data_IF_803274192260
#
_entry.id   IF_803274192260
#
_cell.length_a   1.000
_cell.length_b   1.000
_cell.length_c   1.000
_cell.angle_alpha   90.00
_cell.angle_beta   90.00
_cell.angle_gamma   90.00
#
_symmetry.space_group_name_H-M   'P 1'
#
loop_
_entity.id
_entity.type
_entity.pdbx_description
1 polymer ?
#
# COMPACT_ATOMS: atom_id res chain seq x y z
N UNK A 1 -29.35 -22.70 7.64
CA UNK A 1 -28.64 -21.63 7.54
C UNK A 1 -27.43 -22.29 7.70
N UNK A 2 -26.41 -22.88 6.27
CA UNK A 2 -24.89 -23.27 6.04
C UNK A 2 -24.08 -22.42 6.16
N UNK A 3 -23.47 -22.33 7.53
CA UNK A 3 -22.02 -21.06 7.68
C UNK A 3 -20.99 -21.97 6.79
N UNK A 4 -21.20 -21.10 5.33
CA UNK A 4 -20.02 -21.41 4.66
C UNK A 4 -18.68 -20.96 5.53
N UNK A 5 -17.93 -22.17 5.68
CA UNK A 5 -16.80 -22.22 6.27
C UNK A 5 -16.14 -20.77 5.52
N UNK A 6 -15.41 -20.04 5.79
CA UNK A 6 -14.34 -18.96 5.19
C UNK A 6 -13.52 -19.49 4.79
N UNK A 7 -13.07 -20.08 3.66
CA UNK A 7 -11.86 -20.31 2.92
C UNK A 7 -10.54 -19.93 3.12
N UNK A 8 -10.54 -18.33 4.02
CA UNK A 8 -9.59 -17.77 4.15
C UNK A 8 -8.87 -18.67 5.29
N UNK A 9 -7.13 -18.64 5.41
CA UNK A 9 -6.29 -19.33 6.33
C UNK A 9 -6.40 -18.88 7.50
N UNK A 10 -7.32 -20.00 8.16
CA UNK A 10 -7.43 -19.48 9.91
C UNK A 10 -6.11 -18.63 10.81
N UNK A 11 -6.43 -17.85 10.84
CA UNK A 11 -5.35 -16.96 11.92
C UNK A 11 -5.80 -17.27 13.42
N UNK A 12 -5.40 -18.00 14.03
CA UNK A 12 -5.78 -18.43 15.80
C UNK A 12 -5.77 -16.97 15.91
N UNK A 13 -6.69 -16.90 16.79
CA UNK A 13 -6.99 -15.98 17.56
C UNK A 13 -6.25 -15.92 18.54
N UNK A 14 -5.32 -15.60 18.74
CA UNK A 14 -4.20 -16.00 19.48
C UNK A 14 -3.79 -14.62 19.97
N UNK A 15 -3.81 -14.35 18.42
CA UNK A 15 -2.59 -12.86 18.55
C UNK A 15 -3.63 -11.61 18.28
N UNK A 16 -5.08 -11.96 18.41
CA UNK A 16 -6.17 -10.65 17.88
C UNK A 16 -5.26 -9.13 18.21
N UNK A 17 -4.71 -9.35 19.89
CA UNK A 17 -4.41 -8.32 20.32
C UNK A 17 -3.45 -7.66 19.53
N UNK A 18 -2.13 -8.06 19.32
CA UNK A 18 -1.51 -8.13 18.19
C UNK A 18 -1.34 -7.61 16.91
N UNK A 19 -2.56 -8.02 16.46
CA UNK A 19 -3.21 -7.71 15.40
C UNK A 19 -3.96 -6.08 15.42
N UNK A 20 -4.08 -5.75 16.43
CA UNK A 20 -4.76 -4.32 16.37
C UNK A 20 -3.85 -3.27 16.94
N UNK A 21 -2.64 -3.62 17.44
CA UNK A 21 -1.86 -2.97 17.88
C UNK A 21 -1.06 -2.96 16.67
N UNK A 22 -0.68 -3.92 15.74
CA UNK A 22 0.25 -3.84 14.30
C UNK A 22 -1.06 -2.10 13.47
N UNK A 23 -2.21 -2.41 13.46
CA UNK A 23 -2.97 -1.40 12.57
C UNK A 23 -2.56 0.05 13.61
N UNK A 24 -2.92 0.26 15.03
CA UNK A 24 -3.09 1.26 15.64
C UNK A 24 -1.75 1.70 15.29
N UNK A 25 -0.50 0.94 15.40
CA UNK A 25 0.91 1.59 15.50
C UNK A 25 1.04 2.04 13.71
N UNK A 26 0.66 1.74 12.15
CA UNK A 26 0.53 1.94 11.31
C UNK A 26 -0.58 3.23 11.06
N UNK A 27 -1.37 3.62 11.75
CA UNK A 27 -2.51 4.66 11.81
C UNK A 27 -1.50 5.81 12.94
N UNK A 28 -1.68 5.52 13.65
CA UNK A 28 -0.31 6.38 14.56
C UNK A 28 0.80 7.14 13.35
N UNK A 29 1.49 6.06 12.76
CA UNK A 29 2.54 6.62 11.64
C UNK A 29 2.06 7.43 10.33
N UNK A 30 1.10 7.21 9.97
CA UNK A 30 0.68 8.25 8.67
C UNK A 30 -0.11 9.17 9.44
N UNK A 31 -0.58 9.27 10.88
CA UNK A 31 -0.52 10.85 11.39
C UNK A 31 0.72 11.48 11.55
N UNK A 32 1.19 10.89 11.97
CA UNK A 32 2.75 11.54 12.41
C UNK A 32 3.37 12.23 10.99
N UNK A 33 3.09 11.30 9.86
CA UNK A 33 3.88 11.29 8.25
C UNK A 33 2.80 12.83 8.27
N UNK A 34 1.24 12.74 8.45
CA UNK A 34 0.35 13.63 7.92
C UNK A 34 0.84 15.32 9.12
N UNK A 35 1.22 15.43 9.87
CA UNK A 35 1.17 16.43 10.80
C UNK A 35 2.00 16.89 10.62
N UNK A 36 3.15 17.01 9.50
CA UNK A 36 4.17 17.96 9.19
C UNK A 36 5.33 18.21 10.39
N UNK A 37 5.27 17.70 11.06
CA UNK A 37 6.11 16.72 12.07
C UNK A 37 7.85 16.17 11.49
N UNK A 38 7.33 15.66 10.56
CA UNK A 38 8.65 14.67 9.61
C UNK A 38 8.51 15.97 9.08
N UNK A 39 8.22 16.81 8.13
CA UNK A 39 8.57 17.79 7.08
C UNK A 39 9.51 19.23 8.01
N UNK A 40 9.25 19.61 9.25
CA UNK A 40 9.91 20.45 9.99
C UNK A 40 11.29 19.71 9.85
N UNK A 41 11.63 18.19 10.37
CA UNK A 41 12.62 17.47 10.16
C UNK A 41 13.25 17.56 8.88
N UNK A 42 12.84 17.26 7.73
CA UNK A 42 13.45 17.07 6.56
C UNK A 42 14.04 18.54 6.21
N UNK A 43 13.46 19.57 6.12
CA UNK A 43 13.83 21.00 6.29
C UNK A 43 15.31 21.34 6.83
N UNK A 44 15.61 20.31 7.86
CA UNK A 44 16.99 20.62 9.10
C UNK A 44 17.70 19.64 8.21
N UNK A 45 17.62 17.82 7.95
CA UNK A 45 18.23 17.13 7.55
C UNK A 45 17.01 15.99 6.97
N UNK A 46 17.02 16.11 5.31
CA UNK A 46 16.57 14.91 4.60
C UNK A 46 16.82 13.25 5.36
N UNK A 47 18.14 13.21 5.96
CA UNK A 47 18.45 12.00 6.43
C UNK A 47 17.19 11.25 7.52
N UNK A 48 16.73 12.36 8.34
CA UNK A 48 16.10 11.95 9.45
C UNK A 48 14.68 11.12 8.89
N UNK A 49 14.20 12.36 7.99
CA UNK A 49 12.77 11.85 7.92
C UNK A 49 12.85 10.30 7.06
N UNK A 50 13.92 10.06 6.23
CA UNK A 50 14.55 8.72 5.34
C UNK A 50 14.76 7.60 6.81
N UNK A 51 15.39 7.90 7.70
CA UNK A 51 15.82 6.50 8.84
C UNK A 51 14.70 6.67 9.86
N UNK A 52 13.50 7.69 9.94
CA UNK A 52 12.47 7.56 10.54
C UNK A 52 11.33 6.94 10.09
N UNK A 53 11.00 7.00 8.57
CA UNK A 53 10.30 6.11 7.60
C UNK A 53 10.50 4.64 8.12
N UNK A 54 11.95 4.94 7.69
CA UNK A 54 12.70 3.27 7.91
C UNK A 54 12.50 2.39 8.90
N UNK A 55 12.52 2.97 10.44
CA UNK A 55 12.56 2.50 11.75
C UNK A 55 10.95 2.33 11.88
N UNK A 56 10.02 3.23 11.26
CA UNK A 56 8.77 2.92 11.17
C UNK A 56 8.45 2.00 10.43
N UNK A 57 8.51 1.53 9.18
CA UNK A 57 8.23 0.12 8.77
C UNK A 57 9.35 -0.99 8.94
N UNK A 58 10.16 -1.53 9.57
CA UNK A 58 11.10 -2.46 10.04
C UNK A 58 10.50 -2.44 11.68
N UNK A 59 9.83 -1.63 12.09
CA UNK A 59 8.76 -1.58 13.84
C UNK A 59 7.74 -2.46 13.14
N UNK A 60 6.72 -1.84 12.16
CA UNK A 60 5.86 -2.83 11.25
C UNK A 60 6.04 -3.76 10.79
N UNK A 61 7.28 -4.14 10.34
CA UNK A 61 7.29 -5.56 9.63
C UNK A 61 7.81 -6.62 10.51
N UNK A 62 8.70 -6.32 11.65
CA UNK A 62 8.70 -7.20 12.72
C UNK A 62 7.44 -7.47 13.80
N UNK A 63 6.76 -6.61 14.07
CA UNK A 63 5.07 -6.69 14.79
C UNK A 63 4.10 -7.63 13.66
N UNK A 64 4.25 -7.73 12.43
CA UNK A 64 3.75 -8.16 11.40
C UNK A 64 4.30 -9.53 11.55
N UNK A 65 5.77 -9.84 11.54
CA UNK A 65 6.26 -10.96 11.72
C UNK A 65 6.00 -11.95 12.83
N UNK A 66 6.11 -11.13 13.57
CA UNK A 66 5.56 -12.01 15.26
C UNK A 66 3.80 -12.16 15.83
N UNK A 67 3.12 -11.16 14.94
CA UNK A 67 1.56 -11.29 15.07
C UNK A 67 0.87 -12.36 13.94
N UNK A 68 1.40 -12.86 12.83
CA UNK A 68 1.01 -13.83 11.44
C UNK A 68 1.96 -14.50 11.15
N UNK A 69 3.01 -14.68 11.81
CA UNK A 69 4.04 -15.96 11.35
C UNK A 69 3.36 -16.80 10.61
N UNK A 70 2.62 -17.67 11.15
CA UNK A 70 1.90 -19.32 10.73
C UNK A 70 1.44 -18.99 9.18
N UNK A 71 0.37 -17.51 9.66
CA UNK A 71 -0.27 -17.06 7.96
C UNK A 71 1.01 -17.15 6.91
N UNK A 72 1.73 -15.80 7.34
CA UNK A 72 3.18 -15.89 6.37
C UNK A 72 3.42 -17.04 5.71
N UNK A 73 3.68 -18.19 6.50
CA UNK A 73 4.51 -19.59 6.14
C UNK A 73 3.29 -20.38 5.18
N UNK A 74 1.77 -20.01 6.09
CA UNK A 74 0.80 -21.35 5.23
C UNK A 74 0.97 -20.67 3.50
N UNK A 75 1.06 -19.16 3.85
CA UNK A 75 0.35 -18.57 2.19
C UNK A 75 1.61 -18.33 1.30
N UNK A 76 3.29 -18.23 2.06
CA UNK A 76 3.87 -18.53 1.38
C UNK A 76 4.55 -19.84 0.64
N UNK A 77 3.92 -21.14 1.16
CA UNK A 77 3.89 -22.32 0.76
C UNK A 77 3.05 -22.43 -0.48
N UNK A 78 1.29 -21.57 -0.08
CA UNK A 78 0.65 -21.54 -1.40
C UNK A 78 1.11 -20.92 -2.35
N UNK A 79 1.79 -19.94 -2.17
CA UNK A 79 2.56 -19.40 -3.43
C UNK A 79 3.41 -19.90 -3.93
N UNK A 80 4.69 -21.21 -3.60
CA UNK A 80 5.33 -21.53 -4.23
C UNK A 80 5.01 -22.88 -4.84
N UNK A 81 3.75 -23.69 -4.11
CA UNK A 81 2.83 -24.67 -4.91
C UNK A 81 2.44 -24.21 -6.44
N UNK A 82 2.07 -23.12 -6.71
CA UNK A 82 1.57 -22.88 -7.90
C UNK A 82 3.13 -22.65 -8.91
N UNK A 83 2.86 -23.00 -10.40
CA UNK A 83 3.89 -22.74 -11.28
C UNK A 83 4.54 -21.42 -11.85
N UNK A 84 5.97 -21.15 -11.56
CA UNK A 84 6.26 -19.82 -11.29
C UNK A 84 5.46 -18.87 -12.46
N UNK A 85 5.34 -19.67 -13.81
CA UNK A 85 4.86 -18.76 -14.90
C UNK A 85 3.30 -18.28 -14.54
N UNK A 86 2.56 -19.22 -13.94
CA UNK A 86 0.67 -18.61 -13.53
C UNK A 86 1.50 -17.79 -12.48
N UNK A 87 2.44 -17.89 -11.49
CA UNK A 87 2.44 -16.75 -10.64
C UNK A 87 2.65 -15.01 -11.86
N UNK A 88 3.75 -15.09 -12.82
CA UNK A 88 3.97 -14.17 -13.05
C UNK A 88 2.86 -13.50 -14.03
N UNK A 89 1.77 -14.41 -14.91
CA UNK A 89 0.96 -14.40 -15.29
C UNK A 89 -0.49 -13.20 -14.71
N UNK A 90 -0.25 -13.64 -13.14
CA UNK A 90 -1.31 -12.72 -12.33
C UNK A 90 -0.44 -11.89 -11.59
N UNK A 91 0.85 -11.85 -11.73
CA UNK A 91 1.42 -10.57 -11.57
C UNK A 91 1.36 -9.42 -12.85
N UNK A 92 1.57 -10.10 -13.91
CA UNK A 92 1.40 -9.26 -14.87
C UNK A 92 0.02 -8.57 -15.16
N UNK A 93 -1.07 -9.32 -15.14
CA UNK A 93 -2.21 -8.68 -15.61
C UNK A 93 -2.78 -8.22 -14.45
N UNK A 94 -2.19 -7.92 -13.27
CA UNK A 94 -2.77 -7.41 -12.29
C UNK A 94 -1.98 -6.00 -12.10
N UNK A 95 -0.64 -6.22 -12.53
CA UNK A 95 -0.32 -4.61 -12.55
C UNK A 95 -0.56 -4.12 -14.28
N UNK A 96 -1.16 -4.44 -15.15
CA UNK A 96 -1.72 -4.38 -16.22
C UNK A 96 -3.22 -3.59 -15.95
N UNK A 97 -4.00 -3.89 -14.95
CA UNK A 97 -5.31 -3.63 -14.34
C UNK A 97 -4.49 -2.29 -14.11
N UNK A 98 -3.68 -2.09 -13.01
CA UNK A 98 -3.36 -0.90 -11.79
C UNK A 98 -2.94 -0.41 -13.00
N UNK A 99 -2.22 0.13 -14.16
CA UNK A 99 -1.90 0.96 -15.00
C UNK A 99 -2.72 1.44 -15.41
N UNK A 100 -4.02 0.46 -16.38
CA UNK A 100 -5.11 0.92 -16.75
C UNK A 100 -6.03 1.74 -15.77
N UNK A 101 -6.13 1.49 -14.81
CA UNK A 101 -7.01 2.22 -13.57
C UNK A 101 -6.54 3.81 -13.23
N UNK A 102 -4.96 3.70 -13.19
CA UNK A 102 -4.48 4.73 -13.27
C UNK A 102 -4.07 5.97 -13.88
N UNK A 103 -4.61 5.09 -15.38
CA UNK A 103 -4.68 6.22 -16.70
C UNK A 103 -5.88 6.97 -16.91
N UNK A 104 -6.94 5.90 -16.37
CA UNK A 104 -7.95 6.24 -16.46
C UNK A 104 -8.18 7.48 -15.10
N UNK A 105 -8.03 7.06 -13.80
CA UNK A 105 -8.19 8.47 -12.63
C UNK A 105 -7.61 9.35 -13.21
N UNK A 106 -6.19 9.44 -13.76
CA UNK A 106 -5.11 10.44 -14.37
C UNK A 106 -6.41 11.55 -15.36
N UNK A 107 -6.83 10.88 -16.36
CA UNK A 107 -7.70 11.55 -17.52
C UNK A 107 -8.92 12.19 -16.83
N UNK A 108 -9.48 11.82 -15.68
CA UNK A 108 -10.72 12.11 -14.88
C UNK A 108 -9.99 13.51 -14.20
N UNK A 109 -8.26 13.80 -13.74
CA UNK A 109 -7.56 14.42 -12.97
C UNK A 109 -7.39 15.90 -13.90
N UNK A 110 -7.16 15.35 -15.33
CA UNK A 110 -6.71 16.10 -16.22
C UNK A 110 -8.16 16.83 -17.36
N UNK A 111 -8.76 16.42 -16.67
CA UNK A 111 -10.04 16.94 -17.68
C UNK A 111 -11.37 17.77 -16.32
N UNK A 112 -10.78 17.45 -15.27
CA UNK A 112 -12.01 17.71 -14.21
C UNK A 112 -11.06 19.39 -13.36
N UNK A 113 -9.49 18.62 -12.98
CA UNK A 113 -8.41 19.89 -12.29
C UNK A 113 -8.44 20.67 -13.27
N UNK A 114 -8.11 22.43 -13.32
CA UNK A 114 -7.61 23.33 -14.28
C UNK A 114 -6.07 22.95 -13.71
N UNK A 115 -5.58 22.87 -12.62
CA UNK A 115 -4.36 22.80 -12.15
C UNK A 115 -4.14 21.06 -11.48
N UNK A 116 -2.72 20.60 -12.14
CA UNK A 116 -2.14 19.18 -11.95
C UNK A 116 -1.39 19.38 -10.78
N UNK A 117 -1.01 18.49 -9.85
CA UNK A 117 0.02 18.69 -8.52
C UNK A 117 -0.13 17.22 -8.20
N UNK A 118 1.30 16.77 -7.59
CA UNK A 118 1.89 15.43 -7.31
C UNK A 118 1.27 15.32 -6.10
N UNK A 119 -0.11 14.47 -5.23
CA UNK A 119 0.11 13.91 -3.79
C UNK A 119 1.12 14.12 -2.83
N UNK A 120 0.72 15.26 -2.24
CA UNK A 120 1.92 15.28 -0.75
C UNK A 120 2.67 13.81 -0.46
N UNK A 121 2.18 12.54 -0.83
CA UNK A 121 2.75 11.46 0.08
C UNK A 121 3.80 11.39 -1.15
N UNK A 122 3.68 11.16 -2.33
CA UNK A 122 4.51 10.90 -3.17
C UNK A 122 5.17 12.33 -3.70
N UNK A 123 5.56 13.17 -3.38
CA UNK A 123 5.85 14.38 -3.70
C UNK A 123 7.11 14.23 -2.47
N UNK A 124 6.82 14.08 -1.09
CA UNK A 124 7.53 13.58 -0.01
C UNK A 124 8.40 11.89 -0.57
N UNK A 125 8.41 10.99 -0.83
CA UNK A 125 8.74 9.72 -1.69
C UNK A 125 9.96 10.06 -2.30
N UNK A 126 9.60 11.58 -3.46
CA UNK A 126 10.54 11.91 -4.11
C UNK A 126 11.37 12.56 -4.02
N UNK A 127 11.41 13.08 -2.83
CA UNK A 127 12.44 13.96 -2.18
C UNK A 127 13.61 13.02 -1.90
N UNK A 128 13.00 11.66 -1.06
CA UNK A 128 13.94 10.88 -0.25
C UNK A 128 14.48 10.13 -1.77
N UNK A 129 14.18 9.92 -3.18
CA UNK A 129 14.98 9.57 -3.98
C UNK A 129 15.81 10.30 -4.75
N UNK A 130 15.87 11.47 -4.47
CA UNK A 130 17.17 12.24 -4.88
C UNK A 130 18.48 12.03 -4.35
N UNK A 131 18.09 11.80 -3.00
CA UNK A 131 19.90 11.77 -1.57
C UNK A 131 19.90 9.89 -1.32
N UNK A 132 18.49 9.57 -1.41
CA UNK A 132 18.67 7.94 -1.11
C UNK A 132 18.35 7.26 -1.56
N UNK A 133 18.35 7.04 -3.27
CA UNK A 133 17.67 6.13 -4.00
C UNK A 133 17.54 4.45 -3.72
N UNK A 134 19.23 3.75 -3.41
CA UNK A 134 18.51 2.60 -2.67
C UNK A 134 17.90 2.45 -1.75
N UNK A 135 18.08 3.05 -0.59
CA UNK A 135 16.64 3.10 0.60
C UNK A 135 15.37 2.90 0.16
N UNK A 136 15.33 4.23 -0.51
CA UNK A 136 14.22 4.60 -1.38
C UNK A 136 13.69 3.51 -1.79
N UNK A 137 14.09 2.88 -3.02
CA UNK A 137 13.57 1.42 -3.85
C UNK A 137 13.60 0.38 -2.45
N UNK A 138 14.46 0.15 -1.80
CA UNK A 138 13.83 -1.02 -1.04
C UNK A 138 12.63 -0.53 -0.25
N UNK A 139 12.64 1.00 0.84
CA UNK A 139 11.58 1.34 1.30
C UNK A 139 10.15 0.90 0.69
N UNK A 140 9.78 1.58 -0.92
CA UNK A 140 8.48 2.06 -1.69
C UNK A 140 8.57 0.43 -2.36
N UNK A 141 9.21 -0.63 -2.68
CA UNK A 141 9.41 -1.44 -3.42
C UNK A 141 9.03 -2.93 -2.98
N UNK A 142 9.33 -3.15 -1.47
CA UNK A 142 9.47 -3.85 -0.82
C UNK A 142 8.81 -4.04 0.62
N UNK A 143 9.76 -2.81 1.34
CA UNK A 143 8.72 -3.23 2.86
C UNK A 143 7.66 -2.56 2.84
N UNK A 144 7.23 -0.98 1.96
CA UNK A 144 5.55 -0.10 1.68
C UNK A 144 4.71 -1.74 1.22
N UNK A 145 4.97 -2.14 0.27
CA UNK A 145 3.26 -3.40 -0.22
C UNK A 145 3.87 -4.00 0.47
N UNK A 146 4.63 -4.79 1.13
CA UNK A 146 4.67 -6.05 2.41
C UNK A 146 3.94 -5.32 3.10
N UNK A 147 3.93 -4.46 4.42
CA UNK A 147 3.70 -3.69 5.55
C UNK A 147 2.07 -3.49 5.17
N UNK A 148 1.98 -3.16 4.11
CA UNK A 148 0.35 -2.58 3.54
C UNK A 148 -0.69 -3.52 3.25
N UNK A 149 -0.17 -4.42 2.48
CA UNK A 149 -0.85 -5.41 2.06
C UNK A 149 -1.15 -6.40 3.47
N UNK A 150 0.03 -6.31 4.34
CA UNK A 150 -0.50 -7.13 5.67
C UNK A 150 -1.05 -6.61 6.17
N UNK A 151 -1.50 -5.19 6.63
CA UNK A 151 -2.56 -4.56 7.42
C UNK A 151 -3.52 -4.55 6.65
N UNK A 152 -3.50 -4.29 4.68
CA UNK A 152 -5.58 -3.87 4.44
C UNK A 152 -5.82 -5.23 4.26
N UNK A 153 -5.18 -6.44 3.61
CA UNK A 153 -5.38 -7.52 3.21
C UNK A 153 -5.67 -9.17 4.21
N UNK A 154 -4.38 -8.51 4.65
CA UNK A 154 -3.72 -9.68 6.14
C UNK A 154 -4.59 -9.39 7.25
N UNK A 155 -5.36 -8.19 7.47
CA UNK A 155 -5.77 -8.18 8.86
C UNK A 155 -7.64 -7.72 8.41
N UNK A 156 -7.23 -6.52 7.82
CA UNK A 156 -8.77 -5.54 7.62
C UNK A 156 -9.82 -6.00 6.47
N UNK A 157 -9.36 -7.15 5.65
CA UNK A 157 -10.30 -7.20 4.68
C UNK A 157 -10.90 -8.33 5.63
N UNK A 158 -9.92 -9.23 6.90
CA UNK A 158 -10.58 -10.28 7.03
C UNK A 158 -11.77 -9.57 8.03
N UNK A 159 -10.99 -8.57 8.85
CA UNK A 159 -12.09 -8.17 9.76
C UNK A 159 -13.77 -7.72 9.12
N UNK A 160 -13.55 -7.64 8.11
CA UNK A 160 -14.64 -6.60 6.89
C UNK A 160 -15.42 -7.45 6.33
N UNK A 161 -14.77 -8.64 6.46
CA UNK A 161 -15.53 -10.04 5.24
C UNK A 161 -16.48 -10.86 6.04
N UNK A 162 -16.70 -10.72 7.57
CA UNK A 162 -17.72 -11.13 8.09
C UNK A 162 -19.21 -10.37 8.42
N UNK A 163 -19.22 -9.21 7.13
CA UNK A 163 -20.04 -8.51 6.59
C UNK A 163 -20.43 -8.76 5.33
N UNK A 164 -19.28 -9.74 4.73
CA UNK A 164 -19.57 -9.62 3.11
C UNK A 164 -18.20 -9.55 2.49
N UNK A 165 -17.45 -10.41 1.37
CA UNK A 165 -16.27 -10.06 0.69
C UNK A 165 -16.60 -8.88 0.26
N UNK A 166 -17.40 -8.31 -0.74
CA UNK A 166 -17.24 -6.80 -1.48
C UNK A 166 -17.41 -5.90 -0.54
N UNK A 167 -18.12 -6.13 1.05
CA UNK A 167 -18.18 -4.98 2.17
C UNK A 167 -16.54 -4.83 2.29
N UNK A 168 -15.90 -6.10 2.22
CA UNK A 168 -13.82 -5.64 2.84
C UNK A 168 -13.46 -5.17 1.28
N UNK A 169 -13.90 -5.60 0.33
CA UNK A 169 -13.10 -4.82 -0.78
C UNK A 169 -13.71 -3.45 -0.60
N UNK A 170 -14.76 -2.95 -0.82
CA UNK A 170 -15.07 -1.65 -0.32
C UNK A 170 -14.22 -0.69 1.07
N UNK A 171 -14.39 -1.07 2.13
CA UNK A 171 -13.61 -1.07 3.12
C UNK A 171 -12.39 -0.81 2.82
N UNK A 172 -11.59 -1.86 2.55
CA UNK A 172 -10.19 -1.39 2.77
C UNK A 172 -10.00 -0.95 1.56
N UNK A 173 -10.73 -0.94 0.36
CA UNK A 173 -10.21 -0.02 -0.61
C UNK A 173 -10.03 1.45 -0.19
N UNK A 174 -11.27 2.26 0.39
CA UNK A 174 -11.86 3.69 0.95
C UNK A 174 -10.47 3.70 2.06
N UNK A 175 -10.22 3.10 3.02
CA UNK A 175 -8.98 3.17 4.08
C UNK A 175 -7.49 3.27 3.31
N UNK A 176 -7.58 2.50 2.02
CA UNK A 176 -6.28 2.44 1.77
C UNK A 176 -5.90 3.76 0.82
N UNK A 177 -7.03 4.39 0.11
CA UNK A 177 -7.28 5.59 -0.66
C UNK A 177 -7.10 6.80 0.35
N UNK A 178 -7.77 6.50 1.51
CA UNK A 178 -7.89 7.83 2.69
C UNK A 178 -6.37 8.65 3.28
N UNK A 179 -5.64 6.54 3.65
CA UNK A 179 -4.02 6.88 4.66
C UNK A 179 -3.49 7.64 3.38
N UNK A 180 -3.29 7.47 1.85
CA UNK A 180 -2.64 7.68 1.18
C UNK A 180 -2.84 8.90 0.68
N UNK A 181 -3.67 9.98 0.82
CA UNK A 181 -4.10 11.07 1.10
C UNK A 181 -4.19 12.07 2.26
N UNK A 182 -3.66 11.37 3.29
CA UNK A 182 -4.09 11.67 4.56
C UNK A 182 -3.10 13.33 5.08
N UNK A 183 -1.80 13.16 4.34
CA UNK A 183 -0.83 14.77 4.28
C UNK A 183 -1.34 15.33 3.00
N UNK A 184 -2.23 15.14 2.27
CA UNK A 184 -3.02 16.45 1.07
C UNK A 184 -3.89 16.77 1.75
N UNK A 185 -4.68 16.13 2.86
CA UNK A 185 -5.87 16.66 3.57
C UNK A 185 -5.65 18.34 4.01
N UNK A 186 -6.58 19.14 3.59
CA UNK A 186 -6.72 20.34 4.06
C UNK A 186 -5.40 21.58 3.23
N UNK A 187 -4.53 20.92 2.54
CA UNK A 187 -3.25 21.72 1.92
C UNK A 187 -3.89 21.42 0.56
N UNK A 188 -4.88 20.72 -0.43
CA UNK A 188 -5.08 20.85 -1.71
C UNK A 188 -6.45 21.05 -2.21
N UNK A 189 -6.38 21.67 -2.78
CA UNK A 189 -8.45 21.86 -3.55
C UNK A 189 -9.26 20.54 -3.69
N UNK A 190 -10.43 20.88 -2.82
CA UNK A 190 -10.94 19.28 -2.56
C UNK A 190 -11.54 18.68 -4.13
N UNK A 191 -11.59 19.28 -5.06
CA UNK A 191 -12.02 18.65 -6.34
C UNK A 191 -10.41 17.57 -6.61
N UNK A 192 -9.20 18.26 -6.68
CA UNK A 192 -8.08 18.22 -6.86
C UNK A 192 -7.60 17.03 -5.84
N UNK A 193 -8.04 17.13 -4.36
CA UNK A 193 -8.06 15.92 -3.47
C UNK A 193 -9.08 14.36 -3.83
N UNK A 194 -9.86 14.51 -4.54
CA UNK A 194 -10.90 13.69 -4.40
C UNK A 194 -10.57 13.28 -5.89
N UNK A 195 -9.88 13.67 -6.93
CA UNK A 195 -9.77 12.68 -8.20
C UNK A 195 -8.00 11.61 -7.95
N UNK A 196 -6.99 12.47 -6.86
CA UNK A 196 -6.08 11.93 -6.31
C UNK A 196 -6.43 10.74 -5.52
N UNK A 197 -7.25 10.91 -4.28
CA UNK A 197 -8.03 9.90 -3.78
C UNK A 197 -8.61 8.66 -4.74
N UNK A 198 -9.18 9.20 -5.00
CA UNK A 198 -10.12 8.12 -6.64
C UNK A 198 -8.85 7.06 -7.14
N UNK A 199 -7.60 7.66 -7.60
CA UNK A 199 -6.13 6.66 -7.63
C UNK A 199 -6.16 5.75 -6.74
N UNK A 200 -5.93 5.99 -5.75
CA UNK A 200 -5.71 5.30 -4.38
C UNK A 200 -6.55 4.47 -4.27
N UNK A 201 -7.82 4.80 -3.94
CA UNK A 201 -8.87 4.18 -3.69
C UNK A 201 -8.91 2.79 -5.03
N UNK A 202 -8.85 2.96 -6.25
CA UNK A 202 -9.14 2.17 -7.27
C UNK A 202 -7.97 1.36 -7.01
N UNK A 203 -6.71 1.37 -6.73
CA UNK A 203 -5.97 0.42 -6.41
C UNK A 203 -5.95 -0.40 -5.38
N UNK A 204 -6.70 0.89 -4.12
CA UNK A 204 -6.94 -0.03 -2.79
C UNK A 204 -7.87 -1.11 -2.97
N UNK A 205 -9.17 -1.09 -4.32
CA UNK A 205 -10.02 -1.83 -4.55
C UNK A 205 -9.39 -3.45 -6.10
N UNK A 206 -8.74 -2.76 -6.25
CA UNK A 206 -7.88 -3.78 -7.28
C UNK A 206 -7.87 -4.95 -6.42
N UNK A 207 -6.71 -4.50 -5.61
CA UNK A 207 -6.02 -5.11 -4.69
C UNK A 207 -6.97 -6.52 -3.82
N UNK A 208 -7.98 -5.53 -3.25
CA UNK A 208 -8.78 -5.95 -2.56
C UNK A 208 -9.86 -7.15 -3.75
N UNK A 209 -10.15 -7.08 -4.54
CA UNK A 209 -10.60 -8.60 -5.38
C UNK A 209 -9.39 -8.85 -5.88
N UNK A 210 -8.56 -8.92 -6.30
CA UNK A 210 -6.88 -9.63 -5.87
C UNK A 210 -6.97 -10.62 -5.22
N UNK A 211 -7.04 -10.26 -4.22
CA UNK A 211 -6.92 -10.83 -2.63
C UNK A 211 -8.10 -11.95 -2.49
N UNK A 212 -8.84 -11.49 -2.83
CA UNK A 212 -10.71 -11.85 -2.96
C UNK A 212 -10.58 -13.39 -3.54
N UNK A 213 -9.66 -12.82 -4.80
CA UNK A 213 -9.85 -14.42 -6.21
C UNK A 213 -8.74 -15.01 -5.72
N UNK A 214 -7.79 -14.81 -5.22
CA UNK A 214 -6.57 -15.60 -5.21
C UNK A 214 -6.28 -16.14 -3.46
N UNK A 215 -6.76 -15.23 -3.05
CA UNK A 215 -6.15 -15.83 -1.35
C UNK A 215 -5.44 -16.21 -0.60
N UNK A 216 -4.17 -15.17 -1.49
CA UNK A 216 -2.76 -15.51 -1.06
C UNK A 216 -1.95 -13.72 -1.12
N UNK A 217 -1.37 -13.41 0.32
CA UNK A 217 -0.98 -12.43 0.43
C UNK A 217 0.57 -11.89 -0.80
N UNK A 218 1.17 -12.99 -1.23
CA UNK A 218 2.26 -12.58 -1.41
C UNK A 218 1.99 -12.32 -3.28
N UNK A 219 0.77 -12.69 -3.76
CA UNK A 219 0.43 -12.40 -5.34
C UNK A 219 -0.16 -10.88 -5.03
N UNK A 220 -0.58 -9.99 -4.12
CA UNK A 220 -1.01 -9.13 -4.14
C UNK A 220 0.61 -8.01 -3.61
N UNK A 221 1.60 -8.76 -2.46
CA UNK A 221 2.81 -7.54 -2.62
C UNK A 221 3.44 -7.95 -3.51
N UNK A 222 3.72 -8.81 -3.86
CA UNK A 222 4.28 -8.95 -5.94
C UNK A 222 3.33 -7.85 -6.57
N UNK A 223 2.40 -7.70 -7.12
CA UNK A 223 1.73 -6.97 -8.17
C UNK A 223 1.93 -5.38 -7.29
N UNK A 224 1.65 -4.95 -5.82
CA UNK A 224 2.07 -4.06 -5.69
C UNK A 224 3.40 -3.41 -5.46
N UNK A 225 4.06 -4.59 -5.33
CA UNK A 225 5.73 -4.27 -4.91
C UNK A 225 6.51 -3.63 -6.95
N UNK A 226 5.53 -4.57 -7.79
CA UNK A 226 6.29 -4.37 -9.28
C UNK A 226 5.44 -2.94 -9.61
N UNK A 227 4.53 -2.57 -9.58
CA UNK A 227 3.77 -1.31 -10.07
C UNK A 227 4.75 -0.49 -9.41
N UNK A 228 4.93 -0.45 -7.81
CA UNK A 228 6.03 0.40 -7.26
C UNK A 228 7.46 0.53 -8.02
N UNK A 229 7.55 -0.46 -8.11
CA UNK A 229 8.96 -0.59 -8.81
C UNK A 229 9.05 -0.05 -10.08
N UNK A 230 8.13 0.01 -11.26
CA UNK A 230 7.86 0.40 -12.26
C UNK A 230 8.05 2.11 -12.00
N UNK A 231 6.86 2.95 -11.10
CA UNK A 231 7.26 4.06 -10.65
C UNK A 231 7.96 4.80 -10.35
N UNK A 232 9.06 4.32 -9.67
CA UNK A 232 10.10 4.48 -8.90
C UNK A 232 11.89 4.04 -10.44
N UNK A 233 11.62 2.73 -11.21
CA UNK A 233 12.52 3.63 -12.08
C UNK A 233 11.82 5.16 -13.13
N UNK A 234 10.75 4.92 -13.44
CA UNK A 234 10.44 6.23 -14.13
C UNK A 234 10.82 7.23 -13.45
N UNK A 235 10.68 7.50 -11.96
CA UNK A 235 11.14 8.54 -11.24
C UNK A 235 12.91 8.85 -11.33
N UNK A 236 13.69 7.83 -11.05
CA UNK A 236 14.75 7.91 -11.36
C UNK A 236 15.45 8.28 -12.06
N UNK A 237 14.83 7.55 -13.26
CA UNK A 237 15.38 8.26 -14.75
C UNK A 237 15.02 9.54 -14.86
N UNK A 238 13.82 9.86 -14.83
CA UNK A 238 13.85 11.80 -14.40
C UNK A 238 14.31 12.08 -13.68
N UNK A 239 14.84 12.16 -12.65
CA UNK A 239 15.80 13.02 -12.30
C UNK A 239 17.50 12.33 -12.60
N UNK A 240 17.26 11.17 -13.16
CA UNK A 240 18.93 11.64 -13.88
C UNK A 240 18.83 12.62 -15.05
N UNK A 241 17.69 12.67 -15.78
CA UNK A 241 17.98 13.04 -17.08
C UNK A 241 17.51 14.69 -16.83
N UNK A 242 17.05 15.33 -15.51
CA UNK A 242 16.88 16.76 -15.16
C UNK A 242 18.35 17.39 -14.57
N UNK A 243 19.30 16.18 -14.41
CA UNK A 243 20.86 17.06 -13.52
C UNK A 243 21.40 17.40 -14.75
#
# INVERSE_FOLDING_TARGET
MNKRKSNYIYIEMRHKKLMVGVVITHVCFMLIAASGILSGLKEKNIFYGVLINMICQLTLIIMIGVAMKQYLITSFKKFKADRISVNIKRVLAGVGIAFLLSCIARIIEMTVCSNISVPANQSNVSGYFVYYPILSVIMSVIMGPFTEEMIYRGILFRFFSKYGELCAVLSTGFLFGTMHMLSSFGNTNILLFLCQWLDYFLSGILFGFIYKKYKNIWINVSIHGTWNLIGSVMLLTKIMLTK
#
